data_IF_889325541917
#
_entry.id   IF_889325541917
#
_cell.length_a   1.000
_cell.length_b   1.000
_cell.length_c   1.000
_cell.angle_alpha   90.00
_cell.angle_beta   90.00
_cell.angle_gamma   90.00
#
_symmetry.space_group_name_H-M   'P 1'
#
loop_
_entity.id
_entity.type
_entity.pdbx_description
1 polymer ?
#
# COMPACT_ATOMS: atom_id res chain seq x y z
N UNK A 1 -11.87 -18.72 -5.58
CA UNK A 1 -11.73 -19.17 -4.32
C UNK A 1 -11.04 -18.09 -3.37
N UNK A 2 -11.24 -17.35 -2.33
CA UNK A 2 -10.87 -16.21 -1.75
C UNK A 2 -9.63 -16.43 -1.62
N UNK A 3 -8.53 -14.93 -1.60
CA UNK A 3 -7.73 -14.74 -1.77
C UNK A 3 -6.78 -14.45 0.06
N UNK A 4 -6.43 -15.33 0.60
CA UNK A 4 -5.93 -15.48 1.59
C UNK A 4 -5.02 -15.10 2.71
N UNK A 5 -3.94 -14.44 1.35
CA UNK A 5 -2.78 -14.67 1.44
C UNK A 5 -2.47 -13.02 0.50
N UNK A 6 -1.19 -12.05 0.96
CA UNK A 6 -0.69 -11.61 0.19
C UNK A 6 -0.46 -12.31 -1.43
N UNK A 7 0.18 -13.83 -1.38
CA UNK A 7 0.71 -14.53 -2.36
C UNK A 7 -0.38 -14.80 -3.34
N UNK A 8 -1.55 -15.05 -2.18
CA UNK A 8 -2.65 -15.65 -3.22
C UNK A 8 -2.90 -14.53 -3.96
N UNK A 9 -3.35 -13.49 -3.73
CA UNK A 9 -3.64 -11.74 -4.66
C UNK A 9 -2.45 -11.59 -5.39
N UNK A 10 -1.05 -12.22 -5.25
CA UNK A 10 0.12 -11.67 -6.16
C UNK A 10 -0.35 -12.30 -7.62
N UNK A 11 -0.40 -13.95 -7.16
CA UNK A 11 -0.49 -15.06 -7.96
C UNK A 11 -1.77 -14.58 -8.92
N UNK A 12 -2.81 -14.06 -8.44
CA UNK A 12 -4.14 -14.09 -9.43
C UNK A 12 -3.55 -12.57 -10.38
N UNK A 13 -2.71 -11.91 -10.39
CA UNK A 13 -2.38 -11.53 -10.92
C UNK A 13 -1.05 -10.98 -12.15
N UNK A 14 -1.05 -10.33 -13.37
CA UNK A 14 -0.09 -10.78 -14.06
C UNK A 14 1.26 -10.73 -13.49
N UNK A 15 2.60 -11.31 -14.41
CA UNK A 15 3.55 -11.60 -13.60
C UNK A 15 4.50 -10.05 -13.54
N UNK A 16 4.50 -9.09 -13.95
CA UNK A 16 4.84 -7.95 -13.83
C UNK A 16 4.05 -7.08 -12.91
N UNK A 17 2.70 -7.03 -12.85
CA UNK A 17 1.69 -6.40 -11.55
C UNK A 17 2.50 -7.37 -9.86
N UNK A 18 2.81 -8.51 -10.01
CA UNK A 18 2.77 -9.24 -9.37
C UNK A 18 4.17 -8.70 -8.53
N UNK A 19 5.11 -8.81 -9.28
CA UNK A 19 6.58 -8.34 -9.01
C UNK A 19 6.58 -6.98 -8.72
N UNK A 20 5.59 -5.98 -9.11
CA UNK A 20 5.19 -4.62 -8.46
C UNK A 20 4.71 -4.75 -6.98
N UNK A 21 4.24 -5.27 -6.82
CA UNK A 21 3.34 -5.91 -5.62
C UNK A 21 4.51 -6.03 -4.74
N UNK A 22 4.83 -6.83 -4.89
CA UNK A 22 6.25 -7.54 -4.04
C UNK A 22 7.25 -6.66 -3.83
N UNK A 23 7.71 -5.72 -4.73
CA UNK A 23 8.38 -4.86 -4.29
C UNK A 23 7.79 -4.06 -3.59
N UNK A 24 6.27 -3.57 -3.56
CA UNK A 24 5.75 -2.57 -2.19
C UNK A 24 6.00 -3.55 -0.85
N UNK A 25 5.37 -4.50 -0.76
CA UNK A 25 5.60 -5.39 0.50
C UNK A 25 6.80 -5.29 0.75
N UNK A 26 7.89 -5.37 0.25
CA UNK A 26 9.04 -5.69 0.49
C UNK A 26 9.57 -4.33 1.51
N UNK A 27 9.46 -3.24 0.55
CA UNK A 27 9.64 -1.63 0.93
C UNK A 27 8.85 -1.29 1.88
N UNK A 28 7.46 -1.58 2.18
CA UNK A 28 6.86 -1.80 3.60
C UNK A 28 7.71 -1.98 4.62
N UNK A 29 7.69 -3.34 4.45
CA UNK A 29 8.39 -4.52 5.80
C UNK A 29 9.62 -4.15 5.83
N UNK A 30 10.27 -3.14 5.08
CA UNK A 30 11.85 -2.94 5.50
C UNK A 30 11.64 -1.55 6.61
N UNK A 31 10.61 -0.41 5.67
CA UNK A 31 10.62 0.44 6.73
C UNK A 31 10.03 0.38 7.51
N UNK A 32 8.94 -0.44 8.22
CA UNK A 32 8.33 -0.82 9.30
C UNK A 32 8.31 -1.83 10.30
N UNK A 33 8.97 -1.92 11.31
CA UNK A 33 9.19 -2.73 12.07
C UNK A 33 8.10 -3.18 12.53
N UNK A 34 7.97 -4.48 13.09
CA UNK A 34 6.78 -5.39 13.56
C UNK A 34 5.11 -4.86 12.87
N UNK A 35 5.64 -4.60 11.38
CA UNK A 35 4.51 -4.88 10.90
C UNK A 35 3.61 -6.22 10.15
N UNK A 36 2.56 -6.65 10.35
CA UNK A 36 2.47 -7.78 9.49
C UNK A 36 1.38 -7.53 8.54
N UNK A 37 1.32 -8.79 8.14
CA UNK A 37 0.08 -9.22 6.78
C UNK A 37 -0.66 -9.37 6.82
N UNK A 38 -1.44 -8.78 6.28
CA UNK A 38 -2.99 -9.52 6.33
C UNK A 38 -3.94 -9.44 4.96
N UNK A 39 -4.89 -9.75 4.81
CA UNK A 39 -5.44 -9.32 4.07
C UNK A 39 -7.34 -8.53 4.20
N UNK A 40 -7.63 -7.22 3.95
CA UNK A 40 -8.92 -6.94 4.62
C UNK A 40 -9.43 -5.98 3.59
N UNK A 41 -10.40 -5.82 3.14
CA UNK A 41 -11.64 -5.66 1.84
C UNK A 41 -11.11 -6.15 0.83
N UNK A 42 -10.50 -7.52 1.10
CA UNK A 42 -10.11 -8.24 -0.36
C UNK A 42 -8.91 -7.70 -0.75
N UNK A 43 -8.22 -7.03 0.02
CA UNK A 43 -6.66 -6.41 -0.48
C UNK A 43 -5.94 -7.27 0.17
N UNK A 44 -4.52 -7.20 0.20
CA UNK A 44 -3.34 -7.36 0.52
C UNK A 44 -3.18 -5.93 1.68
N UNK A 45 -3.07 -6.05 2.83
CA UNK A 45 -2.63 -5.41 3.57
C UNK A 45 -1.71 -5.43 4.54
N UNK A 46 -1.19 -4.46 5.39
CA UNK A 46 -0.44 -4.44 6.75
C UNK A 46 -1.31 -3.77 7.91
N UNK A 47 -0.88 -4.41 8.96
CA UNK A 47 -1.64 -4.05 10.45
C UNK A 47 0.07 -3.77 11.15
N UNK A 48 -0.70 -2.98 12.37
CA UNK A 48 0.68 -2.76 13.30
C UNK A 48 -0.76 -2.62 14.07
N UNK A 49 -1.31 -3.14 14.94
CA UNK A 49 -1.93 -3.25 15.93
C UNK A 49 -3.11 -3.06 14.91
N UNK A 50 -3.78 -1.82 14.57
CA UNK A 50 -4.59 -1.59 13.39
C UNK A 50 -4.16 -1.92 11.71
N UNK A 51 -4.72 -2.24 11.31
CA UNK A 51 -4.30 -2.27 9.31
C UNK A 51 -4.51 -0.40 8.76
N UNK A 52 -3.43 -0.24 8.75
CA UNK A 52 -3.21 1.11 8.23
C UNK A 52 -2.96 1.00 6.64
N UNK A 53 -2.75 0.02 5.71
CA UNK A 53 -2.09 0.31 4.32
C UNK A 53 -2.89 -0.87 3.83
N UNK A 54 -3.71 -0.46 2.41
CA UNK A 54 -3.47 -1.41 1.42
C UNK A 54 -3.30 -1.41 0.19
N UNK A 55 -3.21 -2.19 -0.38
CA UNK A 55 -2.65 -2.18 -1.94
C UNK A 55 -2.80 -3.73 -2.84
N UNK A 56 -3.55 -2.98 -3.86
CA UNK A 56 -4.19 -4.24 -4.59
C UNK A 56 -3.57 -3.63 -6.16
N UNK A 57 -3.48 -4.61 -6.93
CA UNK A 57 -2.86 -4.58 -8.36
C UNK A 57 -4.46 -5.16 -9.15
N UNK A 58 -5.10 -3.99 -9.93
CA UNK A 58 -6.56 -3.93 -10.78
C UNK A 58 -6.09 -4.10 -12.57
N UNK A 59 -6.30 -3.96 -13.16
CA UNK A 59 -6.18 -4.17 -14.54
C UNK A 59 -5.32 -3.13 -14.78
N UNK A 60 -5.56 -1.81 -14.57
CA UNK A 60 -4.50 -0.81 -15.53
C UNK A 60 -3.97 -0.01 -14.34
N UNK A 61 -3.64 -0.38 -13.18
CA UNK A 61 -2.93 0.17 -12.57
C UNK A 61 -3.30 -0.36 -10.78
N UNK A 62 -1.85 -0.12 -10.07
CA UNK A 62 -1.91 -0.76 -8.24
C UNK A 62 -2.70 0.83 -7.65
N UNK A 63 -3.63 0.59 -6.64
CA UNK A 63 -4.30 1.45 -5.73
C UNK A 63 -3.71 1.15 -4.66
N UNK A 64 -3.71 1.99 -3.85
CA UNK A 64 -2.71 2.13 -2.76
C UNK A 64 -4.12 3.18 -1.54
N UNK A 65 -4.51 2.53 -0.50
CA UNK A 65 -6.05 3.02 0.12
C UNK A 65 -4.92 2.80 1.79
N UNK A 66 -6.05 4.19 2.65
CA UNK A 66 -6.56 5.09 2.74
C UNK A 66 -6.28 6.36 2.34
N UNK A 67 -6.56 7.12 1.95
CA UNK A 67 -5.60 7.98 1.54
C UNK A 67 -4.64 8.84 2.96
N UNK A 68 -4.09 9.86 2.01
CA UNK A 68 -2.84 10.31 3.24
C UNK A 68 -3.18 11.50 3.42
N UNK A 69 -3.07 11.85 4.89
CA UNK A 69 -3.93 13.69 4.66
C UNK A 69 -2.23 14.42 5.36
N UNK A 70 -1.72 13.86 5.54
CA UNK A 70 -0.41 14.72 6.24
C UNK A 70 0.79 14.00 6.34
N UNK A 71 2.22 14.25 6.20
CA UNK A 71 2.23 15.78 6.49
C UNK A 71 2.07 16.53 5.03
N UNK A 72 1.91 17.74 4.72
CA UNK A 72 1.14 18.85 3.73
C UNK A 72 2.27 18.52 2.66
N UNK A 73 3.45 18.33 2.44
CA UNK A 73 4.51 19.01 1.98
C UNK A 73 4.66 17.29 1.18
N UNK A 74 4.52 15.63 1.75
CA UNK A 74 4.23 14.53 1.39
C UNK A 74 3.08 14.74 0.87
N UNK A 75 1.58 15.35 1.19
CA UNK A 75 0.69 15.18 0.20
C UNK A 75 0.75 15.70 -0.89
N UNK A 76 1.96 17.31 -1.36
CA UNK A 76 1.78 18.04 -2.10
C UNK A 76 2.43 17.05 -3.10
N UNK A 77 3.07 15.88 -2.68
CA UNK A 77 4.22 15.20 -3.69
C UNK A 77 3.13 14.08 -4.98
N UNK A 78 2.16 14.09 -3.81
CA UNK A 78 1.34 12.74 -4.14
C UNK A 78 0.32 13.28 -5.13
N UNK A 79 0.03 14.74 -5.24
CA UNK A 79 -0.61 15.14 -6.50
C UNK A 79 -0.90 14.25 -7.46
N UNK A 80 0.29 14.30 -8.73
CA UNK A 80 0.06 13.29 -9.62
C UNK A 80 -0.27 11.84 -9.84
N UNK A 81 -0.47 11.23 -8.41
CA UNK A 81 -0.92 10.08 -8.12
C UNK A 81 -2.18 10.13 -7.46
N UNK A 82 -2.63 11.28 -7.18
CA UNK A 82 -4.02 10.94 -5.86
C UNK A 82 -5.13 10.77 -7.30
N UNK A 83 -6.22 9.98 -7.22
CA UNK A 83 -7.40 9.83 -7.99
C UNK A 83 -8.73 10.86 -7.21
N UNK A 84 -9.85 10.68 -7.93
CA UNK A 84 -10.88 11.77 -7.40
C UNK A 84 -11.46 11.60 -6.14
N UNK A 85 -11.11 10.64 -5.54
CA UNK A 85 -11.33 9.92 -4.07
C UNK A 85 -10.19 10.54 -3.05
N UNK A 86 -8.94 10.96 -3.28
CA UNK A 86 -8.40 10.49 -2.42
C UNK A 86 -7.16 9.32 -2.85
N UNK A 87 -7.26 8.33 -2.82
CA UNK A 87 -6.73 7.31 -3.00
C UNK A 87 -5.47 7.67 -4.03
N UNK A 88 -4.15 6.61 -3.73
CA UNK A 88 -3.27 6.54 -4.59
C UNK A 88 -3.41 5.47 -5.61
N UNK A 89 -2.84 6.16 -7.16
CA UNK A 89 -3.05 4.98 -7.98
C UNK A 89 -1.62 5.43 -8.91
N UNK A 90 -1.30 4.36 -8.92
CA UNK A 90 0.10 4.17 -10.25
C UNK A 90 -0.26 3.19 -11.45
N UNK A 91 -0.16 3.74 -12.26
CA UNK A 91 -0.42 2.98 -13.78
C UNK A 91 1.04 1.90 -14.17
N UNK A 92 0.49 0.79 -14.29
CA UNK A 92 2.05 -0.64 -14.68
C UNK A 92 2.71 0.04 -15.64
N UNK A 93 1.95 1.09 -16.63
CA UNK A 93 3.61 1.89 -17.25
C UNK A 93 4.02 2.58 -17.11
N UNK A 94 4.35 2.87 -15.51
CA UNK A 94 5.10 4.52 -15.33
C UNK A 94 6.15 3.44 -14.16
N UNK A 95 7.03 3.72 -13.96
CA UNK A 95 8.10 3.60 -12.89
C UNK A 95 7.72 3.83 -11.53
N UNK A 96 7.51 2.71 -10.58
CA UNK A 96 7.06 2.89 -9.40
C UNK A 96 7.88 3.69 -8.72
N UNK A 97 7.48 4.41 -7.69
CA UNK A 97 7.89 5.28 -7.20
C UNK A 97 7.94 5.15 -5.75
N UNK A 98 9.10 3.92 -5.40
CA UNK A 98 8.91 2.91 -3.72
C UNK A 98 8.94 4.05 -2.61
N UNK A 99 10.32 5.30 -3.14
CA UNK A 99 10.52 5.99 -2.07
C UNK A 99 9.43 6.26 -1.17
N UNK A 100 8.41 6.67 -2.42
CA UNK A 100 7.26 8.10 -1.94
C UNK A 100 6.47 7.20 -1.56
N UNK A 101 6.40 5.87 -2.36
CA UNK A 101 5.12 4.41 -1.50
C UNK A 101 5.59 4.34 0.35
N UNK A 102 6.91 4.41 0.45
CA UNK A 102 7.70 4.10 1.56
C UNK A 102 7.21 4.70 2.54
N UNK A 103 7.22 6.08 2.23
CA UNK A 103 6.82 7.55 2.99
C UNK A 103 5.68 7.83 3.29
N UNK A 104 4.71 6.96 1.85
CA UNK A 104 2.97 6.73 2.10
C UNK A 104 2.94 5.91 3.77
N UNK A 105 3.49 4.73 3.58
CA UNK A 105 3.30 3.97 4.38
C UNK A 105 3.44 4.14 5.92
N UNK A 106 4.72 4.43 5.90
CA UNK A 106 4.94 5.01 7.24
C UNK A 106 3.91 6.54 7.96
N UNK A 107 4.15 7.36 6.80
CA UNK A 107 2.63 8.53 7.44
C UNK A 107 1.57 7.41 7.72
N UNK A 108 1.14 6.58 6.97
CA UNK A 108 -0.42 6.02 7.52
C UNK A 108 -0.34 5.28 8.51
N UNK A 109 0.92 4.56 9.07
CA UNK A 109 1.36 4.06 10.19
C UNK A 109 1.23 4.67 11.51
N UNK A 110 1.97 6.01 10.96
CA UNK A 110 2.10 6.87 12.18
C UNK A 110 0.54 7.47 12.26
N UNK A 111 -0.53 7.57 11.56
CA UNK A 111 -1.61 7.92 11.92
C UNK A 111 -2.82 7.07 12.32
N UNK A 112 -2.56 5.99 11.85
CA UNK A 112 -3.43 4.31 11.94
C UNK A 112 -3.10 3.50 12.51
N UNK A 113 -1.48 3.29 12.32
CA UNK A 113 -1.24 1.91 12.86
C UNK A 113 -1.05 2.23 14.17
N UNK A 114 -1.06 1.79 15.17
CA UNK A 114 -0.77 2.18 16.45
C UNK A 114 -0.60 0.70 17.19
N UNK A 115 0.46 0.66 17.98
CA UNK A 115 1.00 -0.63 18.73
C UNK A 115 -0.35 -0.86 19.87
N UNK A 116 -0.73 -1.76 20.55
CA UNK A 116 -1.94 -2.41 21.34
C UNK A 116 -1.47 -1.66 22.62
N UNK A 117 -2.39 -1.14 23.18
CA UNK A 117 -2.26 -0.34 24.11
C UNK A 117 -2.05 0.69 24.05
N UNK A 118 -2.01 1.90 23.09
CA UNK A 118 -1.28 3.23 22.82
C UNK A 118 -2.29 3.98 22.83
#
# INVERSE_FOLDING_TARGET
MSEATHEDHFAACAPEVSRRLSAIQAEVERRIPGVSRCIAYRMPAFRRGKVFFYFAGFKRHIGIYPPLNAPADLVAKLGPYRGPKGNLSFTHDAPLPLDLIGEVAEGLASEYGRPDGK
#
